data_IF_185045201582
#
_entry.id   IF_185045201582
#
_cell.length_a   1.000
_cell.length_b   1.000
_cell.length_c   1.000
_cell.angle_alpha   90.00
_cell.angle_beta   90.00
_cell.angle_gamma   90.00
#
_symmetry.space_group_name_H-M   'P 1'
#
loop_
_entity.id
_entity.type
_entity.pdbx_description
1 polymer ?
#
# COMPACT_ATOMS: atom_id res chain seq x y z
N UNK A 1 -5.72 13.18 1.46
CA UNK A 1 -6.54 13.30 1.94
C UNK A 1 -7.05 12.08 2.90
N UNK A 2 -7.34 12.25 4.25
CA UNK A 2 -7.27 11.47 5.00
C UNK A 2 -8.70 10.55 4.84
N UNK A 3 -8.83 9.37 5.19
CA UNK A 3 -10.11 8.66 4.96
C UNK A 3 -11.29 9.21 5.93
N UNK A 4 -10.92 9.83 6.59
CA UNK A 4 -12.01 9.98 7.78
C UNK A 4 -12.98 11.20 8.03
N UNK A 5 -11.92 12.27 6.99
CA UNK A 5 -12.65 13.68 6.40
C UNK A 5 -13.64 13.51 5.41
N UNK A 6 -13.40 12.47 4.35
CA UNK A 6 -14.11 12.11 3.20
C UNK A 6 -15.02 10.45 3.02
N UNK A 7 -15.17 9.69 4.28
CA UNK A 7 -15.18 8.51 4.41
C UNK A 7 -16.51 8.60 5.63
N UNK A 8 -17.58 7.87 5.76
CA UNK A 8 -18.52 7.81 6.67
C UNK A 8 -18.46 6.63 7.18
N UNK A 9 -19.46 5.96 7.99
CA UNK A 9 -19.94 4.79 8.66
C UNK A 9 -18.45 3.36 8.34
N UNK A 10 -17.07 3.89 9.15
CA UNK A 10 -16.12 2.52 8.88
C UNK A 10 -16.44 2.40 10.35
N UNK A 11 -16.42 0.42 9.96
CA UNK A 11 -15.91 -0.25 11.12
C UNK A 11 -15.18 -1.72 10.54
N UNK A 12 -14.77 -2.25 11.59
CA UNK A 12 -13.78 -3.57 11.84
C UNK A 12 -14.70 -4.60 11.73
N UNK A 13 -14.37 -5.32 10.85
CA UNK A 13 -14.41 -6.69 10.35
C UNK A 13 -13.76 -8.20 10.43
N UNK A 14 -13.25 -9.04 11.51
CA UNK A 14 -12.24 -9.92 11.73
C UNK A 14 -11.47 -9.23 12.27
N UNK A 15 -11.44 -7.83 13.02
CA UNK A 15 -10.20 -7.20 13.82
C UNK A 15 -9.17 -6.71 13.10
N UNK A 16 -9.02 -6.96 11.51
CA UNK A 16 -8.07 -6.09 10.44
C UNK A 16 -8.59 -5.38 9.09
N UNK A 17 -9.99 -5.99 8.88
CA UNK A 17 -10.91 -5.54 7.81
C UNK A 17 -10.85 -4.43 8.03
N UNK A 18 -10.76 -3.28 7.15
CA UNK A 18 -11.71 -2.02 7.67
C UNK A 18 -12.14 -1.55 6.30
N UNK A 19 -13.93 -1.76 7.01
CA UNK A 19 -14.54 -1.31 6.16
C UNK A 19 -14.80 0.69 6.37
N UNK A 20 -15.41 1.30 5.14
CA UNK A 20 -15.73 2.62 5.21
C UNK A 20 -16.73 3.02 3.87
N UNK A 21 -18.05 3.83 4.38
CA UNK A 21 -18.65 4.30 2.90
C UNK A 21 -17.78 5.31 2.73
N UNK A 22 -17.44 5.52 1.32
CA UNK A 22 -16.12 6.70 1.17
C UNK A 22 -16.78 6.91 0.17
N UNK A 23 -16.87 8.88 -0.22
CA UNK A 23 -17.69 9.58 -1.32
C UNK A 23 -16.46 9.63 -2.09
N UNK A 24 -16.39 9.37 -3.69
CA UNK A 24 -16.03 9.97 -4.63
C UNK A 24 -16.06 11.86 -4.72
N UNK A 25 -15.28 12.15 -6.11
CA UNK A 25 -14.77 13.42 -6.38
C UNK A 25 -16.71 13.91 -7.13
N UNK A 26 -17.44 12.90 -7.64
CA UNK A 26 -18.86 13.64 -8.06
C UNK A 26 -19.49 13.70 -7.11
N UNK A 27 -19.27 12.79 -5.46
CA UNK A 27 -20.37 12.74 -4.70
C UNK A 27 -20.75 11.90 -4.39
N UNK A 28 -20.86 11.17 -5.02
CA UNK A 28 -21.71 9.48 -4.98
C UNK A 28 -21.12 8.51 -3.63
N UNK A 29 -20.90 8.37 -2.27
CA UNK A 29 -20.74 6.98 -1.55
C UNK A 29 -20.68 5.21 -1.97
N UNK A 30 -19.55 4.79 -2.33
CA UNK A 30 -18.91 3.34 -2.77
C UNK A 30 -18.61 3.17 -1.25
N UNK A 31 -19.45 2.03 -1.28
CA UNK A 31 -18.71 0.62 0.27
C UNK A 31 -17.35 0.37 -0.03
N UNK A 32 -16.59 0.73 0.61
CA UNK A 32 -15.02 0.48 0.51
C UNK A 32 -14.65 -0.62 1.24
N UNK A 33 -13.52 -1.65 1.31
CA UNK A 33 -12.60 -2.18 2.51
C UNK A 33 -11.68 -2.46 1.85
N UNK A 34 -10.52 -2.33 3.17
CA UNK A 34 -9.07 -2.33 3.06
C UNK A 34 -8.78 -3.28 4.55
N UNK A 35 -7.73 -4.47 3.49
CA UNK A 35 -7.00 -5.26 4.61
C UNK A 35 -5.94 -5.00 5.27
N UNK A 36 -6.23 -4.51 6.35
CA UNK A 36 -4.89 -3.55 7.11
C UNK A 36 -3.89 -4.80 7.68
N UNK A 37 -3.71 -5.90 7.51
CA UNK A 37 -2.77 -7.05 7.82
C UNK A 37 -1.63 -6.79 6.05
N UNK A 38 -2.04 -6.29 5.18
CA UNK A 38 -1.17 -6.40 4.44
C UNK A 38 -0.47 -4.94 4.87
N UNK A 39 -0.58 -4.14 5.61
CA UNK A 39 -0.08 -2.89 5.55
C UNK A 39 0.74 -2.50 7.06
N UNK A 40 0.12 -3.49 7.98
CA UNK A 40 0.35 -3.06 9.77
C UNK A 40 0.84 -4.27 10.03
N UNK A 41 1.90 -4.68 10.94
CA UNK A 41 2.33 -5.42 11.71
C UNK A 41 2.64 -5.79 12.82
N UNK A 42 3.21 -6.43 13.76
CA UNK A 42 3.77 -6.00 14.96
C UNK A 42 4.91 -6.26 15.25
N UNK A 43 6.06 -5.42 15.69
CA UNK A 43 7.09 -5.23 15.47
C UNK A 43 7.54 -5.09 17.56
N UNK A 44 7.75 -6.31 17.90
CA UNK A 44 8.45 -6.18 19.56
C UNK A 44 7.30 -5.82 20.20
N UNK A 45 5.82 -5.55 19.99
CA UNK A 45 4.62 -5.19 20.95
C UNK A 45 4.16 -3.90 20.44
N UNK A 46 4.76 -3.57 19.41
CA UNK A 46 4.95 -2.23 18.41
C UNK A 46 3.91 -2.25 16.99
N UNK A 47 3.12 -1.45 16.42
CA UNK A 47 2.37 -0.95 15.48
C UNK A 47 3.39 -0.89 14.75
N UNK A 48 3.73 -1.13 13.10
CA UNK A 48 4.59 -1.19 12.34
C UNK A 48 3.98 -0.80 11.66
N UNK A 49 4.06 -0.21 10.11
CA UNK A 49 3.29 0.37 8.88
C UNK A 49 4.12 -0.44 7.97
N UNK A 50 4.83 -0.99 7.84
CA UNK A 50 6.01 -1.72 6.98
C UNK A 50 6.09 -3.37 7.09
N UNK A 51 5.22 -3.68 8.61
CA UNK A 51 5.11 -5.33 8.70
C UNK A 51 3.85 -5.66 7.89
N UNK A 52 3.23 -6.85 8.62
CA UNK A 52 2.11 -7.60 8.34
C UNK A 52 1.47 -8.82 8.79
N UNK A 53 -0.04 -8.61 8.96
CA UNK A 53 -0.38 -9.91 10.01
C UNK A 53 -0.01 -9.56 11.04
N UNK A 54 -0.13 -8.33 11.60
CA UNK A 54 -0.54 -7.96 13.00
C UNK A 54 -1.75 -8.57 13.61
N UNK A 55 -2.76 -8.89 12.86
CA UNK A 55 -4.23 -9.77 13.41
C UNK A 55 -3.90 -10.59 14.16
N UNK A 56 -2.84 -11.40 13.59
CA UNK A 56 -2.69 -13.17 14.20
C UNK A 56 -1.58 -12.70 15.59
N UNK A 57 -1.26 -11.56 16.21
CA UNK A 57 -0.36 -11.29 17.53
C UNK A 57 -1.48 -10.31 18.15
N UNK A 58 -1.75 -9.57 17.47
CA UNK A 58 -2.91 -8.90 18.64
C UNK A 58 -4.27 -9.25 18.60
N UNK A 59 -4.66 -8.57 20.16
CA UNK A 59 -5.89 -8.97 21.21
C UNK A 59 -5.95 -7.84 21.31
N UNK A 60 -7.87 -7.47 21.69
CA UNK A 60 -8.62 -6.55 22.04
C UNK A 60 -8.41 -5.47 20.84
N UNK A 61 -8.21 -5.88 19.97
CA UNK A 61 -8.18 -4.85 18.67
C UNK A 61 -10.02 -4.06 18.83
N UNK A 62 -9.95 -3.03 18.56
CA UNK A 62 -11.12 -1.25 18.43
C UNK A 62 -10.32 -0.78 17.76
N UNK A 63 -11.29 -0.31 16.77
CA UNK A 63 -11.35 1.12 16.06
C UNK A 63 -12.16 2.00 16.68
N UNK A 64 -11.70 3.40 17.14
CA UNK A 64 -12.06 4.49 17.71
C UNK A 64 -11.73 6.02 16.61
N UNK A 65 -12.70 6.29 15.56
CA UNK A 65 -12.56 7.45 14.34
C UNK A 65 -11.52 6.79 13.51
N UNK A 66 -10.56 7.22 13.31
CA UNK A 66 -9.12 6.76 12.72
C UNK A 66 -7.75 6.07 13.60
N UNK A 67 -8.42 5.99 14.78
CA UNK A 67 -7.37 5.58 15.76
C UNK A 67 -7.73 3.87 16.03
N UNK A 68 -7.00 3.14 15.25
CA UNK A 68 -6.82 1.44 15.76
C UNK A 68 -5.72 1.49 16.80
N UNK A 69 -6.94 0.41 17.81
CA UNK A 69 -5.93 0.80 19.32
C UNK A 69 -5.70 -1.14 19.73
N UNK A 70 -4.88 -1.77 19.83
CA UNK A 70 -4.46 -2.98 20.05
C UNK A 70 -3.65 -3.56 21.41
N UNK A 71 -4.05 -4.70 21.74
CA UNK A 71 -3.01 -5.21 22.29
C UNK A 71 -1.71 -6.10 21.92
N UNK A 72 -0.61 -5.69 21.59
CA UNK A 72 0.17 -6.67 20.78
C UNK A 72 1.23 -7.44 21.54
N UNK A 73 1.57 -8.93 21.15
CA UNK A 73 2.37 -10.31 21.64
C UNK A 73 3.79 -8.96 21.61
N UNK A 74 4.56 -9.32 22.34
CA UNK A 74 6.06 -8.87 22.25
C UNK A 74 7.01 -10.54 22.12
N UNK A 75 8.20 -10.25 21.56
CA UNK A 75 9.02 -11.19 21.38
C UNK A 75 8.92 -12.23 22.52
N UNK A 76 8.33 -12.28 23.48
CA UNK A 76 8.32 -12.58 25.44
C UNK A 76 7.70 -13.61 25.33
N UNK A 77 6.22 -13.32 24.02
CA UNK A 77 5.08 -14.11 24.00
C UNK A 77 4.01 -13.11 24.75
N UNK A 78 4.26 -12.60 26.32
CA UNK A 78 3.14 -11.71 26.54
C UNK A 78 2.63 -10.43 25.84
N UNK A 79 1.53 -10.12 25.81
CA UNK A 79 0.64 -9.26 24.92
C UNK A 79 2.06 -7.21 25.89
N UNK A 80 1.81 -6.67 25.20
CA UNK A 80 2.88 -5.39 25.48
C UNK A 80 1.04 -4.73 26.00
N UNK A 81 1.25 -3.09 26.51
CA UNK A 81 0.23 -2.36 26.98
C UNK A 81 -0.56 -1.92 25.69
N UNK A 82 -1.89 -1.41 25.74
CA UNK A 82 -2.93 -0.91 24.40
C UNK A 82 -1.71 -0.08 23.87
N UNK A 83 -1.99 -0.40 22.29
CA UNK A 83 -0.89 0.76 21.53
C UNK A 83 -2.30 0.97 20.91
N UNK A 84 -1.93 2.00 19.89
CA UNK A 84 -2.41 2.93 19.32
C UNK A 84 -1.61 2.94 17.81
N UNK A 85 -2.50 2.86 16.47
CA UNK A 85 -2.08 3.71 15.12
C UNK A 85 -3.29 4.64 15.01
N UNK A 86 -2.67 5.75 14.33
CA UNK A 86 -3.82 6.41 13.73
C UNK A 86 -3.97 5.94 12.00
N UNK A 87 -4.84 5.66 11.60
CA UNK A 87 -4.73 5.19 10.57
C UNK A 87 -4.97 6.41 9.25
N UNK A 88 -5.62 7.22 9.58
CA UNK A 88 -5.17 8.85 8.73
C UNK A 88 -3.87 9.36 8.02
N UNK A 89 -3.11 8.73 8.88
CA UNK A 89 -1.22 8.74 8.50
C UNK A 89 -0.99 8.12 7.59
N UNK A 90 -1.49 7.47 6.87
CA UNK A 90 -1.28 6.35 5.74
C UNK A 90 -2.64 5.95 5.10
N UNK A 91 -3.67 5.96 5.10
CA UNK A 91 -4.96 5.76 4.89
C UNK A 91 -5.60 6.26 4.29
N UNK A 92 -6.23 7.38 2.98
CA UNK A 92 -6.65 7.56 2.86
C UNK A 92 -8.03 7.29 1.66
N UNK A 93 -8.52 8.23 1.62
CA UNK A 93 -9.82 7.91 0.20
C UNK A 93 -9.61 8.31 -1.30
N UNK A 94 -8.94 7.13 -1.86
CA UNK A 94 -8.43 8.10 -3.52
C UNK A 94 -10.33 7.24 -4.05
N UNK A 95 -10.85 8.52 -4.57
CA UNK A 95 -12.26 8.68 -5.37
C UNK A 95 -12.96 7.51 -4.97
N UNK A 96 -13.23 7.31 -4.08
CA UNK A 96 -14.75 6.26 -3.75
C UNK A 96 -13.52 5.17 -3.36
N UNK A 97 -12.82 4.93 -2.73
CA UNK A 97 -11.89 3.66 -2.30
C UNK A 97 -10.72 3.99 -1.64
N UNK A 98 -10.89 3.45 -0.35
CA UNK A 98 -9.89 3.00 0.87
C UNK A 98 -8.57 2.63 0.02
N UNK A 99 -7.17 3.26 0.00
CA UNK A 99 -6.36 2.92 -0.36
C UNK A 99 -5.30 3.54 0.97
N UNK A 100 -4.20 3.17 0.86
CA UNK A 100 -3.07 3.07 1.39
C UNK A 100 -2.44 4.72 0.76
N UNK A 101 -2.82 6.03 1.21
CA UNK A 101 -1.67 6.86 0.88
C UNK A 101 -0.92 6.86 0.63
N UNK A 102 0.45 6.40 -0.12
CA UNK A 102 1.22 6.62 -0.21
C UNK A 102 1.63 8.35 0.26
N UNK A 103 2.46 8.54 0.78
CA UNK A 103 3.51 9.86 0.85
C UNK A 103 3.61 10.02 -0.30
N UNK A 104 3.39 10.75 -1.34
CA UNK A 104 3.79 11.87 -2.35
C UNK A 104 5.39 12.05 -1.88
N UNK A 105 5.92 11.07 -2.32
CA UNK A 105 7.41 11.41 -2.45
C UNK A 105 8.10 10.84 -3.35
N UNK A 106 7.61 10.68 -4.17
CA UNK A 106 8.28 11.24 -5.64
C UNK A 106 8.56 9.32 -6.31
N UNK A 107 7.63 8.33 -6.22
CA UNK A 107 7.48 7.08 -6.69
C UNK A 107 6.52 7.28 -7.64
N UNK A 108 6.94 6.98 -8.83
CA UNK A 108 5.77 7.07 -10.73
C UNK A 108 5.97 5.43 -10.64
N UNK A 109 4.73 4.84 -9.75
CA UNK A 109 4.53 3.17 -10.13
C UNK A 109 3.98 3.60 -10.94
N UNK A 110 3.54 3.18 -12.39
CA UNK A 110 2.77 2.80 -13.31
C UNK A 110 1.77 1.75 -12.78
N UNK A 111 0.77 2.27 -12.97
CA UNK A 111 -1.06 1.00 -13.40
C UNK A 111 -0.07 -0.35 -13.91
N UNK A 112 0.25 -1.05 -13.56
CA UNK A 112 -0.06 -2.14 -15.04
C UNK A 112 -1.21 -2.93 -15.13
N UNK A 113 -1.78 -2.08 -16.18
CA UNK A 113 -3.01 -2.49 -16.36
C UNK A 113 -2.19 -3.44 -17.51
N UNK A 114 -2.97 -4.96 -17.20
CA UNK A 114 -2.35 -5.88 -18.14
C UNK A 114 -4.00 -6.12 -19.47
N UNK A 115 -3.43 -4.89 -19.99
CA UNK A 115 -4.03 -5.21 -21.55
C UNK A 115 -2.84 -5.90 -22.00
N UNK A 116 -3.01 -7.18 -22.59
CA UNK A 116 -2.51 -8.33 -23.32
C UNK A 116 -1.72 -7.56 -24.90
N UNK A 117 -0.64 -7.25 -24.51
CA UNK A 117 0.25 -7.17 -25.57
C UNK A 117 1.57 -6.49 -25.53
N UNK A 118 1.83 -5.84 -24.29
CA UNK A 118 3.09 -4.92 -24.59
C UNK A 118 3.58 -5.29 -22.82
N UNK A 119 4.76 -5.73 -23.42
CA UNK A 119 6.41 -6.13 -22.15
C UNK A 119 7.06 -4.87 -22.09
N UNK A 120 6.48 -3.76 -21.23
CA UNK A 120 7.77 -2.96 -20.85
C UNK A 120 8.69 -3.45 -19.86
N UNK A 121 9.83 -3.56 -20.03
CA UNK A 121 10.94 -3.68 -19.06
C UNK A 121 11.51 -2.10 -18.25
N UNK A 122 11.01 -1.32 -17.55
CA UNK A 122 11.54 -0.54 -17.23
C UNK A 122 12.41 -1.04 -15.77
N UNK A 123 13.56 -0.58 -16.64
CA UNK A 123 14.85 -0.80 -15.66
C UNK A 123 15.25 0.83 -14.87
N UNK A 124 15.32 0.94 -13.58
CA UNK A 124 15.45 2.15 -13.34
C UNK A 124 17.04 2.58 -13.06
N UNK A 125 18.12 2.89 -14.13
CA UNK A 125 19.19 3.43 -13.76
C UNK A 125 19.27 4.07 -12.09
N UNK A 126 19.98 3.69 -11.24
CA UNK A 126 20.27 4.41 -9.83
C UNK A 126 21.80 5.13 -10.73
N UNK A 127 22.13 6.06 -10.64
CA UNK A 127 23.46 6.48 -10.51
C UNK A 127 24.33 6.01 -10.18
N UNK A 128 25.10 5.56 -10.09
CA UNK A 128 27.18 5.00 -10.82
C UNK A 128 27.23 4.44 -11.29
N UNK A 129 27.62 4.83 -12.92
CA UNK A 129 28.05 4.37 -13.71
C UNK A 129 28.15 3.13 -14.26
N UNK A 130 27.44 3.09 -15.58
CA UNK A 130 28.40 2.70 -17.04
C UNK A 130 27.22 1.86 -17.54
N UNK A 131 27.15 2.92 -18.68
CA UNK A 131 26.30 2.40 -19.96
C UNK A 131 25.53 1.69 -19.93
N UNK A 132 24.02 1.69 -19.89
CA UNK A 132 23.05 1.11 -20.87
C UNK A 132 23.23 0.93 -22.06
N UNK A 133 23.24 -0.06 -22.81
CA UNK A 133 22.92 -0.51 -23.93
C UNK A 133 21.80 -0.46 -24.61
N UNK A 134 20.88 0.55 -24.61
CA UNK A 134 19.46 0.07 -25.42
C UNK A 134 19.52 -1.05 -26.55
N UNK A 135 19.21 -1.83 -26.64
CA UNK A 135 18.56 -3.14 -27.32
C UNK A 135 17.05 -2.36 -28.02
N UNK A 136 16.73 -2.98 -29.31
CA UNK A 136 15.53 -3.04 -29.95
C UNK A 136 15.86 -4.14 -30.79
N UNK A 137 14.83 -5.36 -30.29
CA UNK A 137 14.76 -6.55 -31.06
C UNK A 137 13.23 -7.31 -31.02
N UNK A 138 12.85 -7.95 -32.06
CA UNK A 138 11.44 -8.10 -32.30
C UNK A 138 11.86 -9.73 -31.45
N UNK A 139 10.92 -9.99 -30.64
CA UNK A 139 10.84 -10.99 -29.62
C UNK A 139 10.38 -12.52 -30.54
N UNK A 140 9.57 -12.10 -31.99
CA UNK A 140 9.32 -13.35 -32.38
C UNK A 140 10.27 -13.68 -33.60
N UNK A 141 11.09 -12.93 -33.62
CA UNK A 141 12.28 -13.57 -34.79
C UNK A 141 13.95 -14.00 -33.97
N UNK A 142 13.88 -13.89 -32.19
CA UNK A 142 15.08 -13.99 -31.91
C UNK A 142 16.22 -13.32 -32.36
N UNK A 143 16.08 -12.23 -32.95
CA UNK A 143 17.63 -10.94 -33.29
C UNK A 143 17.54 -9.69 -32.64
N UNK A 144 18.27 -9.69 -32.33
CA UNK A 144 18.57 -8.04 -31.40
C UNK A 144 20.06 -7.50 -31.67
N UNK A 145 20.09 -6.40 -32.32
CA UNK A 145 20.99 -5.21 -32.89
C UNK A 145 20.87 -3.78 -31.47
N UNK A 146 22.27 -4.01 -31.71
CA UNK A 146 22.66 -2.63 -30.85
C UNK A 146 22.30 -1.15 -31.69
N UNK A 147 21.76 -0.31 -30.81
CA UNK A 147 21.73 0.86 -31.81
C UNK A 147 23.16 1.72 -31.81
N UNK A 148 23.38 2.22 -32.37
CA UNK A 148 24.73 2.55 -32.57
C UNK A 148 24.84 4.11 -31.56
N UNK A 149 25.44 4.77 -31.00
CA UNK A 149 26.18 5.57 -30.27
C UNK A 149 25.95 6.81 -30.60
N UNK A 150 24.99 7.82 -30.24
CA UNK A 150 25.71 8.94 -30.69
C UNK A 150 26.45 9.97 -30.05
N UNK A 151 27.57 10.92 -30.51
CA UNK A 151 28.42 11.09 -29.27
C UNK A 151 27.80 12.02 -28.71
#
# INVERSE_FOLDING_TARGET
MSFTNSSSNFWLEDNHILHASCVDNDGNSHDSQLDLDHYIGNSDGWFAWDGVNFSKTASNVQLQGSQLTAELATLSGEPRERQVINLDERIGNNNGQLARGDRDEGSSDVQLTLNGNELQAAWHERGLALRAFVFVGNLAKGSWSPLVSIP
#
